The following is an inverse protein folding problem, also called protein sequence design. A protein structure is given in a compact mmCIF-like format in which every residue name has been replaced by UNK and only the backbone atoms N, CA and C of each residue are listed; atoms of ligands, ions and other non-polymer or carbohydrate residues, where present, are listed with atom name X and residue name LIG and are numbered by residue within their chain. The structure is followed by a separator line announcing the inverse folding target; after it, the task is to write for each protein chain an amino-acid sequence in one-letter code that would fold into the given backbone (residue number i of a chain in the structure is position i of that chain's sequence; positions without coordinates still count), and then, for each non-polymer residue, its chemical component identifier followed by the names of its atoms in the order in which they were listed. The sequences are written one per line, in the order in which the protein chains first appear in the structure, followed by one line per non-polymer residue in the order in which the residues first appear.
data_IF_048351157966
#
_entry.id   IF_048351157966
#
_cell.length_a   1.000
_cell.length_b   1.000
_cell.length_c   1.000
_cell.angle_alpha   90.00
_cell.angle_beta   90.00
_cell.angle_gamma   90.00
#
_symmetry.space_group_name_H-M   'P 1'
#
loop_
_entity.id
_entity.type
_entity.pdbx_description
1 polymer ?
#
# COMPACT_ATOMS: atom_id res chain seq x y z
N UNK A 1 -15.12 12.48 0.13
CA UNK A 1 -14.41 12.75 1.43
C UNK A 1 -13.07 12.53 1.81
N UNK A 2 -12.26 12.75 1.79
CA UNK A 2 -10.91 11.86 1.73
C UNK A 2 -10.77 11.76 3.38
N UNK A 3 -9.97 10.41 3.43
CA UNK A 3 -9.90 9.77 5.30
C UNK A 3 -8.78 10.80 5.48
N UNK A 4 -9.34 11.68 6.49
CA UNK A 4 -8.42 12.34 7.28
C UNK A 4 -7.49 12.19 7.88
N UNK A 5 -6.11 12.78 7.85
CA UNK A 5 -4.77 12.30 8.10
C UNK A 5 -4.67 12.04 9.49
N UNK A 6 -5.64 12.25 10.32
CA UNK A 6 -5.41 11.48 12.04
C UNK A 6 -6.22 9.98 11.66
N UNK A 7 -7.19 9.92 10.88
CA UNK A 7 -7.31 8.19 10.40
C UNK A 7 -6.58 7.69 10.07
N UNK A 8 -5.24 7.82 9.42
CA UNK A 8 -4.29 7.73 8.41
C UNK A 8 -3.07 7.17 9.45
N UNK A 9 -3.08 7.99 10.55
CA UNK A 9 -1.73 8.11 11.88
C UNK A 9 -2.21 6.97 12.92
N UNK A 10 -3.82 6.49 12.95
CA UNK A 10 -4.08 5.58 14.14
C UNK A 10 -4.07 4.34 13.74
N UNK A 11 -4.09 4.01 12.28
CA UNK A 11 -3.92 2.27 11.51
C UNK A 11 -2.09 2.74 10.83
N UNK A 12 -1.79 3.63 10.79
CA UNK A 12 -0.20 3.35 10.46
C UNK A 12 0.47 2.65 11.60
N UNK A 13 0.59 3.38 12.96
CA UNK A 13 0.58 3.21 14.43
C UNK A 13 1.18 1.22 14.76
N UNK A 14 -0.61 1.02 14.29
CA UNK A 14 -0.86 -0.30 14.53
C UNK A 14 -0.16 -1.48 13.85
N UNK A 15 -0.14 -1.10 12.18
CA UNK A 15 0.66 -1.69 10.85
C UNK A 15 2.12 -1.94 11.34
N UNK A 16 2.60 -0.69 11.73
CA UNK A 16 4.04 -1.03 12.58
C UNK A 16 4.57 -1.92 13.70
N UNK A 17 3.43 -1.91 14.17
CA UNK A 17 3.83 -2.92 15.37
C UNK A 17 3.52 -4.02 14.93
N UNK A 18 2.76 -5.05 13.97
CA UNK A 18 2.88 -6.10 13.80
C UNK A 18 3.47 -6.45 12.31
N UNK A 19 4.17 -5.06 11.53
CA UNK A 19 4.59 -5.62 10.59
C UNK A 19 6.12 -5.33 10.26
N UNK A 20 6.96 -5.76 9.73
CA UNK A 20 8.31 -4.78 9.38
C UNK A 20 8.76 -4.38 8.20
N UNK A 21 9.04 -3.43 7.97
CA UNK A 21 8.63 -2.46 6.23
C UNK A 21 10.18 -2.18 6.44
N UNK A 22 10.84 -1.71 7.00
CA UNK A 22 12.37 -1.47 6.59
C UNK A 22 13.28 -2.13 7.10
N UNK A 23 12.94 -3.66 6.63
CA UNK A 23 13.69 -4.55 6.84
C UNK A 23 15.14 -4.73 5.59
N UNK A 24 16.02 -3.81 5.18
CA UNK A 24 16.80 -3.92 4.07
C UNK A 24 18.03 -4.58 4.52
N UNK A 25 18.60 -4.87 3.54
CA UNK A 25 20.16 -4.96 3.57
C UNK A 25 20.64 -3.36 3.30
N UNK A 26 21.65 -3.00 4.31
CA UNK A 26 22.56 -2.07 4.33
C UNK A 26 23.28 -1.60 2.99
N UNK A 27 22.67 -0.24 3.09
CA UNK A 27 23.29 0.18 1.12
C UNK A 27 22.18 -0.37 0.57
N UNK A 28 20.86 -0.48 0.25
CA UNK A 28 19.78 -0.62 -0.29
C UNK A 28 19.60 1.04 -0.74
N UNK A 29 18.96 0.58 -2.03
CA UNK A 29 18.07 1.96 -2.34
C UNK A 29 17.08 1.20 -2.08
N UNK A 30 16.00 1.95 -1.51
CA UNK A 30 14.37 1.75 -1.26
C UNK A 30 13.50 2.93 -1.40
N UNK A 31 12.44 2.15 -2.50
CA UNK A 31 11.43 3.15 -2.63
C UNK A 31 10.09 2.82 -1.76
N UNK A 32 10.11 4.11 -0.88
CA UNK A 32 8.44 4.05 -0.20
C UNK A 32 7.64 4.94 -1.20
N UNK A 33 6.49 4.55 -1.35
CA UNK A 33 5.31 4.65 -2.20
C UNK A 33 4.24 5.19 -1.37
N UNK A 34 3.73 5.92 -1.53
CA UNK A 34 2.66 6.80 -0.57
C UNK A 34 3.21 6.82 1.35
N UNK A 35 4.73 7.45 0.97
CA UNK A 35 5.16 7.43 2.26
C UNK A 35 4.85 7.95 3.18
N UNK A 36 3.42 9.14 3.09
CA UNK A 36 3.27 9.95 3.91
C UNK A 36 3.79 11.05 4.73
N UNK A 37 4.15 10.78 6.23
CA UNK A 37 4.77 11.19 7.02
C UNK A 37 6.28 10.98 7.47
N UNK A 38 6.46 10.15 6.03
CA UNK A 38 7.63 9.86 6.02
C UNK A 38 8.46 9.14 6.66
N UNK A 39 7.92 8.51 8.09
CA UNK A 39 8.04 7.73 9.13
C UNK A 39 8.87 6.41 8.44
N UNK A 40 8.64 5.65 7.62
CA UNK A 40 9.27 4.30 6.79
C UNK A 40 10.63 5.10 6.20
N UNK A 41 10.55 5.79 5.65
CA UNK A 41 11.76 6.40 5.32
C UNK A 41 12.84 6.84 6.33
N UNK A 42 12.32 7.48 7.47
CA UNK A 42 13.70 7.42 8.14
C UNK A 42 14.15 6.56 9.19
N UNK A 43 13.11 5.15 9.22
CA UNK A 43 13.90 3.56 9.74
C UNK A 43 14.11 3.51 8.64
N UNK A 44 14.24 3.15 7.25
CA UNK A 44 15.13 2.77 6.34
C UNK A 44 16.57 3.10 6.36
N UNK A 45 16.52 4.98 6.87
CA UNK A 45 17.76 5.59 6.40
C UNK A 45 18.34 4.89 7.81
N UNK A 46 18.11 4.85 9.10
CA UNK A 46 18.61 4.77 10.18
C UNK A 46 19.43 3.41 9.97
N UNK A 47 18.99 2.07 9.17
CA UNK A 47 19.73 1.37 8.76
C UNK A 47 20.73 1.19 8.02
N UNK A 48 21.01 2.58 7.68
CA UNK A 48 21.77 2.63 6.41
C UNK A 48 21.51 2.31 5.00
N UNK A 49 20.10 2.42 4.66
CA UNK A 49 19.72 2.71 3.38
C UNK A 49 19.48 3.81 2.94
N UNK A 50 19.25 3.80 1.32
CA UNK A 50 18.83 5.22 1.03
C UNK A 50 17.59 5.15 0.78
N UNK A 51 16.68 6.26 0.82
CA UNK A 51 15.08 6.52 0.74
C UNK A 51 14.77 7.64 -0.48
N UNK A 52 13.97 6.60 -1.06
CA UNK A 52 13.25 7.48 -2.01
C UNK A 52 11.81 7.59 -1.86
N UNK A 53 10.91 8.86 -1.65
CA UNK A 53 9.39 8.44 -1.08
C UNK A 53 8.74 9.23 -2.24
N UNK A 54 7.82 8.56 -2.78
CA UNK A 54 6.79 8.99 -3.86
C UNK A 54 5.16 9.65 -2.99
N UNK A 55 4.62 10.31 -3.28
CA UNK A 55 3.57 10.88 -2.91
C UNK A 55 2.70 11.28 -3.98
N UNK A 56 1.18 11.01 -4.25
CA UNK A 56 0.26 11.70 -4.57
C UNK A 56 0.30 13.19 -5.00
N UNK A 57 -0.41 13.23 -3.17
CA UNK A 57 -0.57 14.43 -2.34
C UNK A 57 0.61 15.83 -2.40
N UNK A 58 0.16 16.56 -3.24
CA UNK A 58 1.51 17.81 -3.24
C UNK A 58 1.67 18.48 -2.09
N UNK A 59 0.63 18.07 -0.76
CA UNK A 59 1.03 19.01 0.57
C UNK A 59 2.00 17.99 1.35
N UNK A 60 1.73 16.45 1.14
CA UNK A 60 2.67 15.73 1.80
C UNK A 60 3.89 15.73 1.02
N UNK A 61 4.27 15.61 -0.19
CA UNK A 61 4.69 15.35 -0.76
C UNK A 61 6.02 17.11 -0.54
N UNK A 62 5.77 17.81 -0.30
CA UNK A 62 6.37 19.64 0.30
C UNK A 62 6.47 19.40 1.22
N UNK A 63 5.76 18.71 2.42
CA UNK A 63 6.50 18.79 3.63
C UNK A 63 7.57 17.91 3.86
N UNK A 64 7.16 16.80 3.11
CA UNK A 64 8.46 15.63 3.00
C UNK A 64 9.80 16.11 2.77
N UNK A 65 9.91 17.24 1.86
CA UNK A 65 11.21 18.55 0.69
C UNK A 65 11.20 18.79 2.42
N UNK A 66 10.73 19.58 3.08
CA UNK A 66 10.99 20.80 4.10
C UNK A 66 11.43 19.36 4.60
N UNK A 67 11.03 18.52 5.40
CA UNK A 67 11.86 17.77 6.17
C UNK A 67 13.38 17.13 5.99
N UNK A 68 13.94 17.87 4.57
CA UNK A 68 14.78 17.37 4.23
C UNK A 68 14.85 15.49 3.48
N UNK A 69 13.43 14.92 3.14
CA UNK A 69 13.65 13.64 2.52
C UNK A 69 13.78 13.92 1.18
N UNK A 70 14.03 13.21 0.52
CA UNK A 70 14.49 12.29 -0.97
C UNK A 70 12.65 12.07 -1.46
N UNK A 71 11.89 13.69 -1.99
CA UNK A 71 10.90 12.87 -2.23
C UNK A 71 10.27 13.52 -3.44
N UNK A 72 9.47 12.28 -4.50
CA UNK A 72 9.03 12.80 -5.55
C UNK A 72 7.53 12.98 -5.49
N UNK A 73 7.07 13.98 -6.83
CA UNK A 73 5.38 13.74 -6.59
C UNK A 73 4.76 13.23 -7.76
N UNK A 74 4.47 12.01 -7.52
CA UNK A 74 3.74 10.81 -8.98
C UNK A 74 2.85 10.19 -8.24
N UNK A 75 1.98 9.39 -9.24
CA UNK A 75 1.54 8.29 -9.10
C UNK A 75 1.83 7.00 -8.75
N UNK A 76 1.33 6.27 -8.14
CA UNK A 76 2.24 4.40 -8.33
C UNK A 76 1.61 3.95 -9.51
N UNK A 77 0.68 3.89 -10.08
CA UNK A 77 0.30 3.69 -11.98
C UNK A 77 1.72 4.13 -12.49
N UNK A 78 2.50 4.68 -12.37
CA UNK A 78 3.59 5.58 -13.38
C UNK A 78 5.05 6.25 -12.40
N UNK A 79 5.50 4.93 -12.05
CA UNK A 79 6.58 5.43 -11.18
C UNK A 79 7.85 6.10 -12.14
N UNK A 80 8.44 7.51 -11.86
CA UNK A 80 9.17 8.35 -12.44
C UNK A 80 10.74 7.67 -11.98
N UNK A 81 10.65 6.15 -12.18
CA UNK A 81 12.32 5.39 -11.95
C UNK A 81 12.59 4.66 -12.85
N UNK A 82 13.48 4.31 -13.63
CA UNK A 82 14.42 3.15 -14.66
C UNK A 82 13.56 2.31 -14.04
N UNK A 83 13.79 1.14 -14.53
CA UNK A 83 13.57 -0.35 -14.56
C UNK A 83 14.79 -1.19 -14.13
N UNK A 84 14.56 -2.25 -12.96
CA UNK A 84 15.47 -2.68 -12.17
C UNK A 84 16.56 -1.62 -11.78
N UNK A 85 15.81 -0.37 -11.00
CA UNK A 85 16.55 0.90 -10.12
C UNK A 85 16.62 0.82 -8.51
N UNK A 86 15.41 -0.55 -7.96
CA UNK A 86 15.58 -0.20 -7.08
C UNK A 86 15.80 -1.68 -6.01
N UNK A 87 16.35 -1.94 -4.55
CA UNK A 87 16.66 -3.12 -4.29
C UNK A 87 15.82 -3.51 -3.73
N UNK A 88 15.10 -2.27 -3.22
CA UNK A 88 13.51 -2.49 -2.14
C UNK A 88 12.31 -1.57 -2.66
N UNK A 89 11.33 -1.73 -2.89
CA UNK A 89 10.08 -1.11 -2.56
C UNK A 89 9.02 -1.55 -0.95
N UNK A 90 8.38 -0.26 -0.60
CA UNK A 90 7.71 -0.36 0.50
C UNK A 90 6.37 0.57 0.10
N UNK A 91 5.43 -0.49 0.26
CA UNK A 91 4.06 -0.08 -0.28
C UNK A 91 2.93 -0.45 0.98
N UNK A 92 2.52 0.92 1.62
CA UNK A 92 2.25 0.40 2.94
C UNK A 92 0.34 0.94 2.36
N UNK A 93 -0.69 0.51 2.10
CA UNK A 93 -2.01 0.68 2.18
C UNK A 93 -2.48 1.92 0.87
N UNK A 94 -1.44 1.27 -0.01
CA UNK A 94 -1.87 2.47 -1.30
C UNK A 94 -2.35 1.76 -2.48
N UNK A 95 -1.96 0.42 -2.61
CA UNK A 95 -2.72 -0.03 -3.36
C UNK A 95 -4.27 -0.28 -3.47
N UNK A 96 -5.13 -0.07 -2.34
CA UNK A 96 -6.49 -0.47 -1.99
C UNK A 96 -6.98 0.75 -3.27
N UNK A 97 -6.38 2.10 -3.24
CA UNK A 97 -6.63 3.43 -3.88
C UNK A 97 -6.00 3.54 -5.44
N UNK A 98 -5.35 2.88 -5.74
CA UNK A 98 -4.92 2.57 -7.56
C UNK A 98 -5.43 1.35 -8.15
N UNK A 99 -5.25 1.80 -9.47
CA UNK A 99 -5.32 0.95 -10.44
C UNK A 99 -4.35 -0.49 -9.73
N UNK A 100 -4.40 -1.56 -9.44
CA UNK A 100 -3.69 -2.73 -8.66
C UNK A 100 -2.66 -3.22 -9.22
N UNK A 101 -3.37 -3.57 -11.11
CA UNK A 101 -2.14 -4.02 -11.87
C UNK A 101 -1.34 -3.23 -12.45
N UNK A 102 -1.65 -2.02 -12.60
CA UNK A 102 -0.47 -1.14 -12.74
C UNK A 102 0.27 -0.68 -11.60
N UNK A 103 -0.45 -0.43 -10.57
CA UNK A 103 0.93 -0.88 -9.41
C UNK A 103 1.60 -1.38 -8.94
N UNK A 104 1.01 -3.00 -9.25
CA UNK A 104 1.71 -3.95 -9.23
C UNK A 104 3.03 -3.79 -9.91
N UNK A 105 2.48 -3.89 -11.81
CA UNK A 105 3.59 -4.11 -12.90
C UNK A 105 4.70 -3.22 -12.43
N UNK A 106 4.55 -1.39 -11.68
CA UNK A 106 5.58 -0.54 -11.63
C UNK A 106 6.18 -0.83 -10.84
N UNK A 107 5.69 -1.57 -9.34
CA UNK A 107 6.99 -2.27 -8.35
C UNK A 107 7.58 -3.13 -8.87
N UNK A 108 7.17 -3.84 -9.66
CA UNK A 108 7.83 -5.03 -10.34
C UNK A 108 9.16 -4.59 -11.25
N UNK A 109 8.64 -3.50 -12.19
CA UNK A 109 9.27 -3.20 -13.16
C UNK A 109 10.74 -2.09 -12.33
N UNK A 110 10.59 -1.45 -11.18
CA UNK A 110 11.69 -0.86 -10.52
C UNK A 110 12.05 -1.68 -10.05
N UNK A 111 11.62 -2.49 -9.56
CA UNK A 111 12.67 -3.88 -8.86
C UNK A 111 14.11 -4.41 -9.27
N UNK A 112 14.93 -4.77 -8.99
CA UNK A 112 16.05 -4.63 -9.55
C UNK A 112 15.94 -6.42 -9.66
N UNK A 113 16.10 -7.52 -10.83
CA UNK A 113 16.20 -9.36 -10.07
C UNK A 113 16.52 -9.29 -8.97
N UNK A 114 15.99 -10.32 -8.20
CA UNK A 114 16.49 -10.47 -6.74
C UNK A 114 15.78 -9.10 -5.43
N UNK A 115 15.30 -8.40 -5.72
CA UNK A 115 14.69 -7.40 -5.25
C UNK A 115 13.54 -7.57 -4.54
N UNK A 116 13.22 -7.19 -3.48
CA UNK A 116 11.89 -7.21 -2.83
C UNK A 116 10.65 -6.27 -2.12
N UNK A 117 9.76 -6.22 -2.33
CA UNK A 117 9.00 -5.51 -1.95
C UNK A 117 8.23 -5.51 -0.35
N UNK A 118 8.11 -5.10 0.03
CA UNK A 118 6.97 -5.10 1.37
C UNK A 118 6.10 -3.98 0.71
N UNK A 119 4.57 -5.19 1.11
CA UNK A 119 3.36 -4.39 0.62
C UNK A 119 2.14 -4.76 1.74
N UNK A 120 1.38 -3.78 2.23
CA UNK A 120 0.34 -4.00 2.83
C UNK A 120 -1.15 -3.94 2.34
N UNK A 121 -2.00 -4.21 2.56
CA UNK A 121 -3.24 -3.85 2.66
C UNK A 121 -4.47 -4.23 2.98
N UNK A 122 -5.28 -3.72 2.75
CA UNK A 122 -6.96 -3.85 4.02
C UNK A 122 -7.49 -5.27 3.46
N UNK A 123 -7.40 -6.05 4.70
CA UNK A 123 -8.04 -7.20 5.16
C UNK A 123 -9.83 -7.42 4.59
N UNK A 124 -10.20 -8.24 5.12
CA UNK A 124 -11.81 -8.61 4.88
C UNK A 124 -12.32 -8.13 6.26
N UNK A 125 -11.76 -8.05 7.87
CA UNK A 125 -12.01 -7.53 8.60
C UNK A 125 -12.07 -6.44 9.04
N UNK A 126 -11.04 -5.42 8.41
CA UNK A 126 -10.97 -4.01 8.09
C UNK A 126 -12.42 -3.25 8.00
N UNK A 127 -12.76 -4.13 6.69
CA UNK A 127 -14.06 -3.61 6.60
C UNK A 127 -15.37 -3.92 7.49
N UNK A 128 -15.66 -5.24 8.05
CA UNK A 128 -16.25 -5.89 8.66
C UNK A 128 -16.08 -5.15 10.28
N UNK A 129 -15.21 -4.43 10.82
CA UNK A 129 -15.08 -3.64 12.09
C UNK A 129 -15.75 -2.19 11.76
N UNK A 130 -16.20 -1.47 10.36
CA UNK A 130 -16.23 -0.40 10.22
C UNK A 130 -17.94 -0.50 9.70
N UNK A 131 -18.11 -1.79 9.24
CA UNK A 131 -19.71 -2.03 9.33
C UNK A 131 -20.74 -2.51 10.73
N UNK A 132 -20.20 -3.13 11.37
CA UNK A 132 -20.65 -4.12 12.39
C UNK A 132 -20.33 -3.25 13.73
N UNK A 133 -18.95 -2.92 13.87
CA UNK A 133 -18.30 -1.95 15.29
C UNK A 133 -17.82 -0.58 15.44
N UNK A 134 -18.38 -0.04 14.41
CA UNK A 134 -18.14 1.28 14.33
C UNK A 134 -19.08 2.85 14.51
N UNK A 135 -19.30 3.47 15.51
CA UNK A 135 -20.06 4.22 15.98
C UNK A 135 -20.26 5.16 14.65
N UNK A 136 -19.73 5.67 13.86
CA UNK A 136 -19.43 6.42 13.00
C UNK A 136 -20.29 6.07 11.36
N UNK A 137 -21.40 6.94 11.17
CA UNK A 137 -21.56 6.22 10.61
C UNK A 137 -21.59 6.67 8.83
N UNK A 138 -20.79 7.58 8.79
CA UNK A 138 -19.40 8.06 7.38
C UNK A 138 -18.49 6.81 7.64
N UNK A 139 -18.26 5.93 8.63
CA UNK A 139 -17.23 4.65 8.21
C UNK A 139 -18.25 3.39 7.97
N UNK A 140 -18.94 3.49 8.23
CA UNK A 140 -20.29 2.12 8.17
C UNK A 140 -20.40 2.46 6.18
N UNK A 141 -21.07 3.68 5.89
CA UNK A 141 -21.17 4.61 4.07
C UNK A 141 -20.02 3.91 3.61
N UNK A 142 -18.60 4.15 4.21
CA UNK A 142 -17.32 3.89 3.87
C UNK A 142 -16.77 2.34 3.61
N UNK A 143 -17.15 1.24 4.09
CA UNK A 143 -17.11 0.00 4.55
C UNK A 143 -17.90 -0.27 3.47
N UNK A 144 -19.59 -0.16 3.25
CA UNK A 144 -20.62 -0.38 2.29
C UNK A 144 -20.48 -0.12 1.05
N UNK A 145 -20.16 1.30 0.73
CA UNK A 145 -19.50 1.29 -0.56
C UNK A 145 -18.37 0.51 -1.54
N UNK A 146 -17.53 0.45 -0.57
CA UNK A 146 -16.18 -0.34 -0.91
C UNK A 146 -16.64 -1.88 -1.19
N UNK A 147 -17.44 -2.17 -0.82
CA UNK A 147 -17.99 -3.36 -0.86
C UNK A 147 -18.65 -3.56 -2.17
N UNK A 148 -19.38 -2.81 -2.52
CA UNK A 148 -20.57 -2.57 -3.20
C UNK A 148 -19.87 -2.53 -5.04
N UNK A 149 -18.62 -1.20 -4.46
CA UNK A 149 -17.47 -1.38 -5.92
C UNK A 149 -16.95 -2.36 -6.06
N UNK A 150 -16.44 -3.10 -5.15
CA UNK A 150 -15.53 -4.48 -5.32
C UNK A 150 -16.73 -5.70 -5.60
N UNK A 151 -17.89 -5.98 -5.65
CA UNK A 151 -18.95 -6.49 -6.33
C UNK A 151 -19.07 -5.99 -7.72
N UNK A 152 -19.31 -4.88 -7.47
CA UNK A 152 -19.66 -4.17 -9.37
C UNK A 152 -18.20 -4.76 -9.88
N UNK A 153 -16.99 -4.33 -9.48
CA UNK A 153 -15.50 -4.63 -10.43
C UNK A 153 -15.39 -6.13 -10.43
N UNK A 154 -15.85 -7.05 -9.62
CA UNK A 154 -15.76 -8.76 -9.53
C UNK A 154 -16.97 -8.64 -10.79
N UNK A 155 -17.73 -8.20 -11.03
CA UNK A 155 -18.63 -8.26 -12.73
C UNK A 155 -18.51 -7.85 -13.62
N UNK A 156 -17.40 -6.57 -13.71
CA UNK A 156 -17.51 -5.74 -14.85
C UNK A 156 -16.31 -5.57 -15.23
N UNK A 157 -15.57 -5.92 -14.21
CA UNK A 157 -14.07 -5.59 -14.60
C UNK A 157 -13.79 -3.93 -14.64
N UNK A 158 -14.80 -3.05 -14.05
CA UNK A 158 -14.60 -1.61 -14.06
C UNK A 158 -15.41 -1.00 -12.86
N UNK A 159 -14.68 -0.24 -12.12
CA UNK A 159 -15.04 0.52 -11.22
C UNK A 159 -16.15 1.65 -10.56
N UNK A 160 -16.83 1.44 -10.11
CA UNK A 160 -17.92 2.43 -10.23
C UNK A 160 -17.79 4.08 -10.32
N UNK A 161 -18.67 4.91 -10.80
CA UNK A 161 -17.79 6.44 -11.06
C UNK A 161 -18.03 7.13 -9.86
N UNK A 162 -17.25 8.23 -9.44
CA UNK A 162 -16.95 9.66 -8.25
C UNK A 162 -16.95 8.53 -6.99
N UNK A 163 -17.83 9.33 -6.20
CA UNK A 163 -17.58 8.84 -4.82
C UNK A 163 -17.77 7.42 -4.43
N UNK A 164 -18.62 6.23 -5.01
CA UNK A 164 -18.15 4.87 -5.30
C UNK A 164 -17.71 4.00 -5.53
N UNK A 165 -16.30 4.79 -5.82
CA UNK A 165 -15.97 3.93 -6.91
C UNK A 165 -14.55 4.20 -6.70
N UNK A 166 -14.25 5.20 -5.64
CA UNK A 166 -12.67 5.47 -5.16
C UNK A 166 -11.70 4.90 -4.83
N UNK A 167 -12.40 3.32 -3.96
CA UNK A 167 -11.63 2.22 -3.23
C UNK A 167 -12.18 1.01 -3.74
N UNK A 168 -11.33 0.06 -3.40
CA UNK A 168 -11.90 -1.21 -3.81
C UNK A 168 -11.19 -2.58 -2.70
N UNK A 169 -11.72 -3.43 -2.19
CA UNK A 169 -11.38 -4.40 -1.36
C UNK A 169 -10.45 -4.97 -2.23
N UNK A 170 -9.42 -5.21 -1.83
CA UNK A 170 -8.24 -6.09 -2.12
C UNK A 170 -8.33 -7.52 -1.91
N UNK A 171 -9.05 -8.27 -3.24
CA UNK A 171 -9.08 -10.05 -2.70
C UNK A 171 -7.69 -10.97 -2.88
N UNK A 172 -7.36 -11.30 -2.20
CA UNK A 172 -5.88 -11.99 -2.00
C UNK A 172 -5.63 -12.66 -3.02
N UNK A 173 -6.45 -13.19 -3.93
CA UNK A 173 -6.67 -13.70 -5.02
C UNK A 173 -6.48 -13.51 -6.56
N UNK A 174 -6.58 -11.64 -6.25
CA UNK A 174 -6.57 -11.00 -7.60
C UNK A 174 -5.03 -10.50 -7.27
N UNK A 175 -4.67 -10.05 -6.50
CA UNK A 175 -3.22 -9.52 -6.32
C UNK A 175 -2.53 -10.66 -6.60
N UNK A 176 -2.44 -12.25 -5.88
CA UNK A 176 -1.60 -13.40 -6.51
C UNK A 176 -1.55 -13.74 -7.83
N UNK A 177 -2.40 -13.10 -8.51
CA UNK A 177 -2.39 -13.19 -10.29
C UNK A 177 -2.02 -12.27 -10.50
N UNK A 178 -1.73 -10.60 -10.07
CA UNK A 178 -0.52 -9.76 -10.70
C UNK A 178 0.95 -10.13 -10.38
N UNK A 179 0.74 -10.61 -8.87
CA UNK A 179 1.92 -11.33 -8.76
C UNK A 179 2.58 -11.66 -9.73
N UNK A 180 1.96 -12.83 -9.71
CA UNK A 180 2.61 -13.92 -10.52
C UNK A 180 2.52 -13.63 -12.32
N UNK A 181 1.48 -12.72 -12.71
CA UNK A 181 1.62 -12.16 -13.64
C UNK A 181 3.04 -11.36 -14.14
N UNK A 182 3.43 -10.33 -13.22
CA UNK A 182 4.74 -9.83 -13.53
C UNK A 182 6.05 -10.40 -12.57
N UNK A 183 6.19 -11.31 -12.59
CA UNK A 183 7.37 -12.23 -11.97
C UNK A 183 7.71 -11.48 -10.67
N UNK A 184 6.95 -11.62 -9.61
CA UNK A 184 7.00 -11.32 -8.22
C UNK A 184 6.37 -12.66 -7.58
N UNK A 185 7.26 -13.11 -7.02
CA UNK A 185 7.16 -14.46 -6.21
C UNK A 185 6.71 -13.59 -5.02
N UNK A 186 5.93 -14.47 -3.17
CA UNK A 186 5.06 -14.35 -2.61
C UNK A 186 6.31 -14.96 -1.51
N UNK A 187 7.30 -14.05 -0.68
CA UNK A 187 7.88 -15.14 -0.25
C UNK A 187 7.75 -15.20 1.38
N UNK A 188 6.97 -14.06 1.71
CA UNK A 188 6.09 -14.20 3.06
C UNK A 188 4.67 -13.61 2.89
N UNK A 189 3.93 -13.93 3.48
CA UNK A 189 2.53 -14.21 3.86
C UNK A 189 2.14 -14.02 5.16
N UNK A 190 1.54 -12.91 5.89
CA UNK A 190 1.40 -12.79 7.15
C UNK A 190 -0.32 -11.87 7.23
N UNK A 191 -1.08 -12.48 8.00
CA UNK A 191 -2.71 -11.81 8.19
C UNK A 191 -2.03 -10.78 9.61
N UNK A 192 -2.47 -9.52 9.73
CA UNK A 192 -2.79 -9.10 11.01
C UNK A 192 -3.46 -10.04 12.09
N UNK A 193 -3.55 -9.12 13.21
CA UNK A 193 -5.16 -9.75 14.16
C UNK A 193 -5.92 -9.23 13.26
N UNK A 194 -7.22 -10.36 13.89
CA UNK A 194 -8.60 -10.23 13.19
C UNK A 194 -9.72 -9.62 14.08
N UNK A 195 -10.25 -9.02 13.24
CA UNK A 195 -11.66 -8.88 13.81
C UNK A 195 -13.22 -9.69 13.22
N UNK A 196 -13.41 -10.19 13.80
CA UNK A 196 -14.52 -11.22 13.71
C UNK A 196 -14.29 -12.95 12.93
N UNK A 197 -12.85 -12.83 13.56
CA UNK A 197 -12.03 -14.14 12.87
C UNK A 197 -11.34 -13.83 11.21
N UNK A 198 -11.58 -12.87 10.21
CA UNK A 198 -11.28 -12.31 9.51
C UNK A 198 -9.79 -11.27 9.52
N UNK A 199 -8.63 -11.19 8.62
CA UNK A 199 -7.81 -10.19 9.11
C UNK A 199 -7.94 -8.67 8.82
N UNK A 200 -7.23 -7.84 9.84
CA UNK A 200 -7.68 -5.66 9.76
C UNK A 200 -6.77 -5.89 8.49
N UNK A 201 -5.48 -6.53 8.17
CA UNK A 201 -4.72 -6.38 7.37
C UNK A 201 -3.77 -7.31 6.66
N UNK A 202 -3.09 -7.42 5.38
CA UNK A 202 -2.77 -8.50 4.52
C UNK A 202 -1.46 -7.98 4.57
N UNK A 203 -0.55 -8.83 4.51
CA UNK A 203 1.22 -8.24 4.72
C UNK A 203 2.14 -9.06 3.56
N UNK A 204 2.48 -8.89 3.00
CA UNK A 204 3.33 -9.56 1.69
C UNK A 204 4.87 -8.94 1.75
N UNK A 205 5.66 -9.92 1.56
CA UNK A 205 7.02 -9.96 1.06
C UNK A 205 7.06 -10.63 -0.24
N UNK A 206 7.77 -10.14 -1.36
CA UNK A 206 7.63 -10.22 -2.58
C UNK A 206 8.95 -10.00 -3.21
N UNK A 207 9.53 -11.03 -3.77
CA UNK A 207 10.59 -11.24 -4.05
C UNK A 207 10.53 -11.00 -5.76
N UNK A 208 11.17 -10.00 -6.16
CA UNK A 208 11.25 -10.30 -7.91
C UNK A 208 12.33 -10.94 -8.76
N UNK A 209 11.86 -12.28 -9.66
CA UNK A 209 12.29 -13.35 -10.05
C UNK A 209 12.98 -13.12 -11.73
#
# INVERSE_FOLDING_TARGET
MAVTTAQVCEWADYIDQEFVFADFPPGSTVLDIGFGTGEQMRRIGARGCRSVGLEIDPGLARKGRMAGLSVCRAQAERLPFRTASMDGVVCKVVIPYTDEEKAVSEIARVLRPGGTARVSYHGSGYFLRYLLADWDWRRRVYGLRTMLNTFFYALTGSRLSGFLGDTLYQSERRLRRYYAGHGLEIVEARPSAGFAGAPVFIYHVLRRT
#
